data_IF_560090361412
#
_entry.id   IF_560090361412
#
_cell.length_a   1.000
_cell.length_b   1.000
_cell.length_c   1.000
_cell.angle_alpha   90.00
_cell.angle_beta   90.00
_cell.angle_gamma   90.00
#
_symmetry.space_group_name_H-M   'P 1'
#
loop_
_entity.id
_entity.type
_entity.pdbx_description
1 polymer ?
#
# COMPACT_ATOMS: atom_id res chain seq x y z
N UNK A 1 21.99 -1.06 -10.98
CA UNK A 1 21.15 -1.63 -9.45
C UNK A 1 20.48 -0.03 -8.64
N UNK A 2 19.49 0.00 -8.59
CA UNK A 2 18.82 1.32 -8.05
C UNK A 2 19.18 1.59 -6.47
N UNK A 3 19.36 2.73 -6.27
CA UNK A 3 19.94 3.26 -5.08
C UNK A 3 18.36 4.36 -4.12
N UNK A 4 18.65 3.55 -3.65
CA UNK A 4 16.91 4.19 -2.75
C UNK A 4 16.90 4.51 -1.46
N UNK A 5 16.42 6.15 -0.68
CA UNK A 5 15.99 6.17 0.27
C UNK A 5 14.58 6.06 0.71
N UNK A 6 15.30 5.65 1.76
CA UNK A 6 13.89 5.84 2.44
C UNK A 6 13.47 6.78 3.96
N UNK A 7 12.25 7.78 3.30
CA UNK A 7 12.12 8.78 4.38
C UNK A 7 10.74 7.73 4.94
N UNK A 8 10.77 8.04 6.76
CA UNK A 8 9.85 7.08 7.30
C UNK A 8 10.11 5.75 7.84
N UNK A 9 10.44 5.25 8.76
CA UNK A 9 10.38 3.65 8.86
C UNK A 9 9.39 3.46 10.03
N UNK A 10 8.61 3.56 9.42
CA UNK A 10 7.16 2.68 9.88
C UNK A 10 7.05 1.58 9.62
N UNK A 11 5.67 1.14 10.00
CA UNK A 11 5.69 -0.41 9.01
C UNK A 11 5.83 -1.11 7.67
N UNK A 12 5.31 0.35 6.93
CA UNK A 12 5.91 0.41 5.40
C UNK A 12 7.23 0.36 5.00
N UNK A 13 7.95 1.56 5.91
CA UNK A 13 9.18 1.34 5.59
C UNK A 13 9.97 0.46 5.89
N UNK A 14 9.69 -0.73 7.16
CA UNK A 14 10.41 -1.78 7.25
C UNK A 14 9.61 -2.55 6.46
N UNK A 15 8.50 -2.81 5.63
CA UNK A 15 8.29 -4.03 4.98
C UNK A 15 8.99 -4.04 3.70
N UNK A 16 8.98 -2.59 3.16
CA UNK A 16 9.98 -2.74 1.91
C UNK A 16 11.24 -2.69 2.06
N UNK A 17 12.13 -2.70 3.81
CA UNK A 17 13.57 -3.09 3.90
C UNK A 17 13.81 -4.05 3.71
N UNK A 18 12.73 -5.20 4.18
CA UNK A 18 12.67 -6.47 4.68
C UNK A 18 12.97 -7.19 3.07
N UNK A 19 11.69 -6.63 2.21
CA UNK A 19 11.65 -7.28 1.10
C UNK A 19 12.84 -6.76 0.08
N UNK A 20 13.62 -6.17 0.39
CA UNK A 20 14.37 -5.11 -0.52
C UNK A 20 15.79 -6.26 -0.41
N UNK A 21 16.01 -6.50 1.22
CA UNK A 21 17.36 -7.17 1.52
C UNK A 21 17.20 -8.37 0.73
N UNK A 22 16.45 -8.95 0.33
CA UNK A 22 16.40 -10.49 -0.82
C UNK A 22 16.78 -9.91 -1.99
N UNK A 23 16.98 -8.68 -2.57
CA UNK A 23 16.85 -8.31 -3.64
C UNK A 23 18.15 -7.85 -4.67
N UNK A 24 18.83 -8.36 -5.78
CA UNK A 24 19.90 -7.87 -6.05
C UNK A 24 20.08 -6.67 -6.66
N UNK A 25 19.16 -5.91 -7.20
CA UNK A 25 18.70 -5.20 -8.31
C UNK A 25 18.27 -3.66 -7.59
N UNK A 26 18.26 -4.07 -6.59
CA UNK A 26 17.53 -2.49 -5.43
C UNK A 26 18.74 -2.74 -4.29
N UNK A 27 18.96 -1.40 -4.02
CA UNK A 27 20.03 -1.47 -2.85
C UNK A 27 19.68 0.08 -1.89
N UNK A 28 18.99 -0.07 -0.43
CA UNK A 28 18.52 0.77 0.29
C UNK A 28 20.33 1.34 1.04
N UNK A 29 20.32 2.69 0.59
CA UNK A 29 21.76 3.62 0.84
C UNK A 29 21.32 4.36 2.42
N UNK A 30 20.39 4.82 2.76
CA UNK A 30 19.62 5.82 3.55
C UNK A 30 18.44 5.35 3.87
N UNK A 31 18.55 5.84 5.44
CA UNK A 31 17.03 5.48 5.81
C UNK A 31 16.83 6.77 6.52
N UNK A 32 15.48 7.99 6.83
CA UNK A 32 15.40 8.97 7.30
C UNK A 32 14.01 8.48 8.27
N UNK A 33 14.38 9.01 10.09
CA UNK A 33 13.23 8.24 10.65
C UNK A 33 13.55 9.11 12.17
N UNK A 34 12.44 9.89 12.62
CA UNK A 34 12.17 11.06 13.51
C UNK A 34 12.26 10.24 15.11
N UNK A 35 12.63 8.86 15.06
CA UNK A 35 12.88 8.27 16.29
C UNK A 35 14.29 8.21 16.09
N UNK A 36 15.25 8.21 17.11
CA UNK A 36 16.16 8.78 17.16
C UNK A 36 17.02 7.37 17.78
N UNK A 37 15.97 6.36 18.34
CA UNK A 37 16.85 5.11 18.99
C UNK A 37 16.77 3.80 17.91
N UNK A 38 18.18 4.09 17.46
CA UNK A 38 18.42 3.08 16.44
C UNK A 38 18.35 2.09 16.74
N UNK A 39 18.71 1.28 18.11
CA UNK A 39 19.27 -0.13 18.40
C UNK A 39 17.48 -0.71 18.50
N UNK A 40 16.21 0.49 18.68
CA UNK A 40 15.18 -0.41 19.00
C UNK A 40 14.23 -0.60 17.28
N UNK A 41 15.21 0.33 16.28
CA UNK A 41 14.68 0.23 15.32
C UNK A 41 14.89 -0.53 14.36
N UNK A 42 16.66 -0.81 14.74
CA UNK A 42 17.25 -2.62 14.28
C UNK A 42 16.64 -3.76 15.05
N UNK A 43 15.91 -3.60 16.15
CA UNK A 43 14.96 -4.89 16.81
C UNK A 43 13.89 -4.74 16.03
N UNK A 44 13.29 -3.60 15.98
CA UNK A 44 11.83 -3.16 14.93
C UNK A 44 11.84 -4.20 13.55
N UNK A 45 13.05 -3.99 13.09
CA UNK A 45 13.50 -4.76 11.67
C UNK A 45 13.48 -5.92 11.24
N UNK A 46 14.29 -6.35 12.60
CA UNK A 46 14.91 -7.71 12.80
C UNK A 46 13.67 -8.77 13.43
N UNK A 47 12.72 -8.34 14.12
CA UNK A 47 11.66 -8.99 15.01
C UNK A 47 10.55 -8.31 14.85
N UNK A 48 9.29 -9.14 14.08
CA UNK A 48 7.93 -8.53 13.52
C UNK A 48 7.02 -9.47 13.64
N UNK A 49 5.95 -9.13 14.86
CA UNK A 49 4.92 -10.42 14.78
C UNK A 49 4.47 -11.27 13.81
N UNK A 50 4.22 -10.21 12.69
CA UNK A 50 3.50 -10.71 11.62
C UNK A 50 4.44 -11.24 10.71
N UNK A 51 5.19 -10.34 10.20
CA UNK A 51 6.09 -11.19 9.08
C UNK A 51 7.32 -11.94 10.25
N UNK A 52 7.39 -12.27 11.17
CA UNK A 52 8.52 -13.53 12.16
C UNK A 52 9.76 -12.21 11.53
N UNK A 53 11.02 -13.46 12.54
CA UNK A 53 12.50 -13.04 12.26
C UNK A 53 12.74 -12.79 10.80
N UNK A 54 13.10 -11.82 10.14
CA UNK A 54 13.92 -11.17 9.64
C UNK A 54 15.21 -12.78 9.18
N UNK A 55 15.39 -13.28 8.25
CA UNK A 55 16.71 -14.00 8.09
C UNK A 55 17.68 -13.41 8.00
N UNK A 56 18.55 -12.03 7.56
CA UNK A 56 19.46 -11.61 7.37
C UNK A 56 19.86 -10.87 8.79
N UNK A 57 21.17 -10.85 9.08
CA UNK A 57 22.26 -10.15 9.79
C UNK A 57 21.68 -8.74 10.09
N UNK A 58 21.15 -8.66 11.07
CA UNK A 58 21.34 -6.88 11.52
C UNK A 58 22.33 -6.41 12.69
N UNK A 59 23.15 -5.30 12.48
CA UNK A 59 23.82 -4.59 13.23
C UNK A 59 23.62 -3.42 13.05
N UNK A 60 23.75 -3.09 14.55
CA UNK A 60 23.24 -1.53 14.85
C UNK A 60 24.66 -1.19 14.58
N UNK A 61 24.89 -0.02 14.16
CA UNK A 61 26.28 0.79 14.52
C UNK A 61 25.84 2.62 15.10
N UNK A 62 26.25 3.32 15.19
CA UNK A 62 26.17 4.70 15.99
C UNK A 62 25.36 5.40 15.08
N UNK A 63 25.40 5.32 13.66
CA UNK A 63 24.66 6.15 12.56
C UNK A 63 24.08 5.68 11.34
N UNK A 64 24.36 3.99 11.68
CA UNK A 64 23.95 2.80 10.21
C UNK A 64 23.33 1.85 11.14
N UNK A 65 22.18 0.92 10.14
CA UNK A 65 21.77 -0.05 10.27
C UNK A 65 22.74 -0.95 8.77
N UNK A 66 23.38 -1.90 9.39
CA UNK A 66 23.83 -2.90 8.50
C UNK A 66 22.82 -4.42 8.43
N UNK A 67 22.44 -4.50 7.25
CA UNK A 67 21.44 -5.78 7.03
C UNK A 67 22.75 -6.41 5.56
N UNK A 68 23.30 -7.54 6.56
CA UNK A 68 24.40 -8.34 5.86
C UNK A 68 25.84 -7.25 5.48
N UNK A 69 26.32 -7.73 4.61
CA UNK A 69 27.08 -6.15 3.78
C UNK A 69 26.43 -4.83 3.50
N UNK A 70 25.78 -4.91 3.67
CA UNK A 70 24.61 -4.20 3.22
C UNK A 70 24.59 -2.78 4.33
N UNK A 71 25.78 -1.57 4.17
CA UNK A 71 25.44 -0.55 4.98
C UNK A 71 24.55 0.47 4.79
N UNK A 72 23.15 0.84 5.74
CA UNK A 72 22.56 1.69 5.36
C UNK A 72 22.70 3.21 6.03
N UNK A 73 22.58 3.92 6.01
CA UNK A 73 23.28 5.31 7.01
C UNK A 73 21.84 5.71 7.35
N UNK A 74 21.39 6.19 8.75
CA UNK A 74 20.77 6.54 9.23
C UNK A 74 20.25 8.11 9.45
N UNK A 75 19.49 8.66 9.33
CA UNK A 75 19.21 10.15 9.87
C UNK A 75 18.06 10.27 10.50
N UNK A 76 17.81 11.21 11.52
CA UNK A 76 16.83 11.45 12.23
C UNK A 76 16.67 13.21 11.92
N UNK A 77 15.70 12.97 11.14
CA UNK A 77 15.34 14.62 10.32
C UNK A 77 13.79 14.83 10.27
N UNK A 78 13.21 15.58 10.43
CA UNK A 78 11.86 16.02 10.33
C UNK A 78 11.16 16.46 9.49
N UNK A 79 12.00 17.15 8.38
CA UNK A 79 11.79 17.52 7.22
C UNK A 79 12.76 16.63 6.24
N UNK A 80 11.98 15.96 5.03
CA UNK A 80 12.39 15.29 3.95
C UNK A 80 13.90 16.16 3.00
N UNK A 81 13.81 17.43 3.82
CA UNK A 81 14.69 18.38 2.71
C UNK A 81 15.87 18.63 3.58
N UNK A 82 15.97 18.47 4.65
CA UNK A 82 17.13 18.52 5.80
C UNK A 82 18.18 16.98 5.88
N UNK A 83 17.81 15.92 4.52
CA UNK A 83 18.63 14.99 4.54
C UNK A 83 19.47 15.16 2.75
N UNK A 84 20.77 15.15 2.99
CA UNK A 84 21.64 15.07 1.92
C UNK A 84 21.05 13.85 1.04
N UNK A 85 20.00 13.26 0.29
CA UNK A 85 19.93 12.98 -0.36
C UNK A 85 20.52 12.56 -1.98
N UNK A 86 20.92 13.27 -2.06
CA UNK A 86 21.26 13.75 -3.56
C UNK A 86 23.41 13.62 -3.34
N UNK A 87 24.07 13.97 -1.95
CA UNK A 87 25.56 13.78 -2.36
C UNK A 87 25.41 12.09 -1.74
N UNK A 88 24.09 11.16 -1.31
CA UNK A 88 24.31 10.18 -1.22
C UNK A 88 24.22 9.32 -2.48
N UNK A 89 24.45 9.48 -3.72
CA UNK A 89 23.83 9.03 -4.91
C UNK A 89 22.68 8.31 -4.78
N UNK A 90 21.89 8.38 -4.24
CA UNK A 90 20.15 8.00 -3.87
C UNK A 90 19.66 8.68 -5.62
N UNK A 91 19.29 7.42 -5.94
CA UNK A 91 18.67 7.72 -7.45
C UNK A 91 17.22 7.98 -7.10
N UNK A 92 15.88 7.49 -6.16
CA UNK A 92 14.86 7.50 -6.10
C UNK A 92 14.67 7.66 -4.42
N UNK A 93 13.67 8.43 -4.19
CA UNK A 93 13.10 8.45 -2.15
C UNK A 93 12.58 7.77 -2.31
N UNK A 94 11.85 7.01 -1.83
CA UNK A 94 10.22 6.44 -0.77
C UNK A 94 9.74 7.52 0.17
N UNK A 95 9.13 7.81 0.14
CA UNK A 95 8.39 8.54 1.48
C UNK A 95 7.18 8.05 1.98
N UNK A 96 7.30 7.12 3.07
CA UNK A 96 6.51 6.50 3.78
C UNK A 96 6.51 7.01 5.15
N UNK A 97 6.37 8.38 5.66
CA UNK A 97 6.34 9.09 6.06
C UNK A 97 4.66 9.67 6.70
N UNK A 98 3.69 9.49 5.39
CA UNK A 98 2.35 9.66 5.67
C UNK A 98 2.19 11.35 5.87
N UNK A 99 3.42 12.19 6.03
CA UNK A 99 3.40 13.45 6.18
C UNK A 99 3.11 14.59 5.35
N UNK A 100 1.71 15.68 5.41
CA UNK A 100 1.83 16.29 4.18
C UNK A 100 3.06 17.26 3.82
N UNK A 101 3.34 17.74 4.60
CA UNK A 101 4.41 18.60 4.57
C UNK A 101 5.67 17.98 3.94
N UNK A 102 5.91 17.12 4.21
CA UNK A 102 7.16 16.22 3.41
C UNK A 102 7.00 16.07 1.51
N UNK A 103 5.39 15.86 1.41
CA UNK A 103 4.89 15.97 -0.05
C UNK A 103 4.84 17.45 -0.63
N UNK A 104 4.57 18.21 0.01
CA UNK A 104 4.93 19.69 -0.08
C UNK A 104 6.13 20.10 -0.61
N UNK A 105 6.89 19.62 0.53
CA UNK A 105 8.70 19.85 -0.34
C UNK A 105 9.38 18.83 -0.87
N UNK A 106 8.31 17.75 -1.48
CA UNK A 106 9.26 16.35 -2.32
C UNK A 106 10.09 16.98 -3.36
N UNK A 107 9.21 18.49 -4.18
CA UNK A 107 10.17 18.72 -5.72
C UNK A 107 11.57 19.53 -4.93
N UNK A 108 11.67 19.62 -3.65
CA UNK A 108 12.83 20.39 -3.42
C UNK A 108 14.10 19.43 -3.29
N UNK A 109 14.01 18.41 -3.36
CA UNK A 109 14.81 17.08 -2.62
C UNK A 109 15.28 16.25 -4.38
N UNK A 110 14.95 16.64 -5.46
CA UNK A 110 14.48 16.68 -6.62
C UNK A 110 16.05 17.18 -7.57
N UNK A 111 17.21 16.84 -7.29
CA UNK A 111 18.27 17.39 -8.13
C UNK A 111 19.58 16.46 -7.81
N UNK A 112 20.77 17.07 -8.54
CA UNK A 112 21.37 15.95 -8.97
C UNK A 112 21.53 14.66 -9.06
N UNK A 113 21.52 13.67 -7.94
CA UNK A 113 21.27 12.10 -8.40
C UNK A 113 19.46 11.53 -8.05
N UNK A 114 19.06 12.47 -7.81
CA UNK A 114 17.26 12.24 -6.94
C UNK A 114 16.96 12.37 -8.14
N UNK A 115 16.30 11.23 -8.59
CA UNK A 115 15.46 11.65 -10.02
C UNK A 115 14.13 11.67 -9.52
N UNK A 116 13.79 10.78 -8.85
CA UNK A 116 12.32 10.43 -8.66
C UNK A 116 11.85 10.28 -7.47
N UNK A 117 10.59 10.17 -6.85
CA UNK A 117 10.09 10.49 -5.49
C UNK A 117 8.83 9.57 -5.52
N UNK A 118 8.27 8.69 -4.52
CA UNK A 118 7.36 7.65 -4.67
C UNK A 118 6.69 8.00 -2.92
N UNK A 119 5.72 8.63 -3.43
CA UNK A 119 4.96 8.39 -1.97
C UNK A 119 3.83 7.55 -1.19
N UNK A 120 4.10 7.36 -0.53
CA UNK A 120 2.84 6.22 0.15
C UNK A 120 2.25 6.09 0.44
N UNK A 121 0.87 6.76 -0.05
CA UNK A 121 -0.10 7.54 0.54
C UNK A 121 -0.84 8.43 -0.58
N UNK A 122 -2.26 8.62 -0.68
CA UNK A 122 -3.04 9.20 -1.94
C UNK A 122 -3.17 10.59 -1.38
N UNK A 123 -2.10 11.71 -1.58
CA UNK A 123 -2.52 13.13 -1.48
C UNK A 123 -3.44 13.67 -2.71
N UNK A 124 -4.31 14.88 -2.25
CA UNK A 124 -5.24 14.88 -2.57
C UNK A 124 -4.19 16.37 -4.00
N UNK A 125 -3.04 16.97 -3.74
CA UNK A 125 -2.02 17.85 -4.26
C UNK A 125 -0.75 17.51 -3.72
N UNK A 126 0.12 18.16 -4.83
CA UNK A 126 1.31 18.58 -4.95
C UNK A 126 2.27 16.94 -5.27
N UNK A 127 1.13 16.00 -5.74
CA UNK A 127 1.69 14.95 -6.91
C UNK A 127 1.80 15.19 -8.13
N UNK A 128 2.57 14.59 -8.80
CA UNK A 128 2.21 14.98 -10.58
C UNK A 128 1.81 13.56 -11.25
N UNK A 129 1.34 12.66 -10.59
CA UNK A 129 0.53 11.36 -11.05
C UNK A 129 0.52 10.62 -9.71
N UNK A 130 -0.38 9.59 -9.82
CA UNK A 130 -0.98 8.62 -8.54
C UNK A 130 -1.27 7.23 -9.78
N UNK A 131 -0.14 6.69 -9.10
CA UNK A 131 -0.16 5.07 -10.17
C UNK A 131 -0.78 3.81 -9.02
N UNK A 132 -1.53 3.08 -9.39
CA UNK A 132 -2.16 2.09 -9.31
C UNK A 132 -1.73 0.76 -10.27
N UNK A 133 -0.71 -0.25 -9.78
CA UNK A 133 0.06 -1.16 -11.08
C UNK A 133 -1.24 -1.98 -11.32
N UNK A 134 -1.54 -2.21 -12.74
CA UNK A 134 -2.14 -2.93 -13.36
C UNK A 134 -3.51 -2.36 -13.75
N UNK A 135 -3.73 -0.89 -13.28
CA UNK A 135 -4.51 0.12 -13.70
C UNK A 135 -4.34 1.19 -15.02
N UNK A 136 -2.95 2.11 -14.51
CA UNK A 136 -2.68 3.02 -15.13
C UNK A 136 -1.64 3.35 -15.44
N UNK A 137 -0.95 2.69 -15.16
CA UNK A 137 1.07 2.60 -15.19
C UNK A 137 1.38 3.14 -16.65
N UNK A 138 0.69 2.34 -17.63
CA UNK A 138 1.10 2.84 -19.02
C UNK A 138 0.70 4.36 -20.03
N UNK A 139 0.26 5.05 -18.62
CA UNK A 139 0.22 6.44 -18.53
C UNK A 139 0.71 7.46 -18.07
N UNK A 140 1.83 6.83 -17.24
CA UNK A 140 3.18 7.33 -17.01
C UNK A 140 3.92 8.11 -18.06
N UNK A 141 4.24 9.24 -17.74
CA UNK A 141 5.58 10.13 -18.34
C UNK A 141 6.25 9.98 -17.42
N UNK A 142 7.72 9.58 -18.13
CA UNK A 142 9.10 9.92 -17.58
C UNK A 142 9.18 11.12 -17.30
N UNK A 143 9.38 11.90 -17.87
CA UNK A 143 9.73 13.48 -18.26
C UNK A 143 8.55 14.45 -17.73
N UNK A 144 7.37 14.28 -17.49
CA UNK A 144 6.32 15.09 -17.08
C UNK A 144 6.34 14.89 -14.97
N UNK A 145 6.36 13.36 -14.89
CA UNK A 145 6.31 13.00 -14.00
C UNK A 145 7.16 12.57 -12.29
N UNK A 146 7.61 13.50 -11.89
CA UNK A 146 8.44 13.36 -11.04
C UNK A 146 8.03 13.05 -9.46
N UNK A 147 7.23 13.71 -8.98
CA UNK A 147 6.68 13.19 -7.78
C UNK A 147 5.31 11.97 -7.92
N UNK A 148 5.32 11.28 -7.56
CA UNK A 148 4.77 10.05 -8.16
C UNK A 148 4.10 9.17 -7.04
N UNK A 149 2.64 9.76 -6.26
CA UNK A 149 2.15 8.57 -5.34
C UNK A 149 1.66 7.14 -5.43
N UNK A 150 1.60 6.48 -5.05
CA UNK A 150 1.47 4.51 -4.79
C UNK A 150 0.12 4.43 -4.26
N UNK A 151 -0.87 5.16 -4.33
CA UNK A 151 -1.91 5.34 -3.92
C UNK A 151 -2.07 4.59 -2.71
N UNK A 152 -3.06 3.39 -2.23
CA UNK A 152 -3.45 3.24 -1.58
C UNK A 152 -3.39 1.76 -0.95
N UNK A 153 -2.97 1.35 -0.21
CA UNK A 153 -3.13 -0.86 -0.04
C UNK A 153 -4.66 -1.23 -0.71
N UNK A 154 -5.79 -0.44 0.06
CA UNK A 154 -7.19 -0.88 -0.13
C UNK A 154 -7.45 -0.60 -2.15
N UNK A 155 -6.72 0.80 -2.88
CA UNK A 155 -6.84 1.06 -3.68
C UNK A 155 -5.88 0.42 -5.10
N UNK A 156 -4.91 -0.37 -4.22
CA UNK A 156 -4.34 -0.60 -4.99
C UNK A 156 -4.57 -2.58 -5.19
N UNK A 157 -5.52 -2.65 -4.38
CA UNK A 157 -6.40 -4.36 -4.18
C UNK A 157 -7.76 -4.33 -5.44
N UNK A 158 -8.70 -2.99 -5.04
CA UNK A 158 -9.47 -2.61 -5.43
C UNK A 158 -9.56 -2.34 -7.01
N UNK A 159 -8.94 -1.64 -6.97
CA UNK A 159 -8.53 -0.64 -8.35
C UNK A 159 -8.43 -2.22 -9.45
N UNK A 160 -7.72 -2.44 -9.72
CA UNK A 160 -7.46 -3.63 -10.56
C UNK A 160 -8.79 -4.67 -10.78
N UNK A 161 -9.35 -4.64 -9.89
CA UNK A 161 -10.96 -5.47 -9.98
C UNK A 161 -12.07 -4.97 -10.39
N UNK A 162 -12.32 -3.79 -10.20
CA UNK A 162 -13.22 -2.69 -10.43
C UNK A 162 -12.69 -2.06 -12.34
N UNK A 163 -11.22 -2.58 -12.32
CA UNK A 163 -11.10 -1.57 -13.95
C UNK A 163 -11.37 -3.31 -14.62
N UNK A 164 -11.39 -4.45 -14.12
CA UNK A 164 -11.37 -5.91 -15.20
C UNK A 164 -12.89 -5.84 -15.54
N UNK A 165 -13.88 -5.62 -14.40
CA UNK A 165 -15.11 -6.02 -14.50
C UNK A 165 -15.58 -4.66 -15.28
N UNK A 166 -15.21 -3.00 -15.08
CA UNK A 166 -15.60 -2.26 -15.84
C UNK A 166 -15.17 -2.81 -17.48
N UNK A 167 -14.03 -3.48 -17.56
CA UNK A 167 -13.60 -3.42 -19.48
C UNK A 167 -14.90 -4.48 -19.85
N UNK A 168 -14.88 -5.21 -19.12
CA UNK A 168 -15.87 -6.39 -19.09
C UNK A 168 -16.99 -6.53 -19.35
N UNK A 169 -17.94 -6.37 -18.50
CA UNK A 169 -18.74 -6.30 -17.98
C UNK A 169 -19.88 -4.77 -18.14
N UNK A 170 -19.20 -3.74 -17.79
CA UNK A 170 -19.31 -2.45 -18.06
C UNK A 170 -20.47 -1.80 -16.79
N UNK A 171 -19.53 -1.73 -15.65
CA UNK A 171 -20.49 -1.56 -14.55
C UNK A 171 -21.27 -0.64 -14.63
N UNK A 172 -22.71 -0.38 -13.96
CA UNK A 172 -23.34 0.62 -13.35
C UNK A 172 -23.30 1.43 -12.10
N UNK A 173 -23.50 0.57 -11.45
CA UNK A 173 -23.44 1.23 -9.92
C UNK A 173 -22.78 -0.07 -9.02
N UNK A 174 -21.97 0.46 -7.56
CA UNK A 174 -21.58 -0.94 -7.00
C UNK A 174 -21.74 -0.12 -5.25
N UNK A 175 -21.62 -0.97 -4.38
CA UNK A 175 -20.67 -0.93 -3.20
C UNK A 175 -19.68 -1.88 -2.88
N UNK A 176 -18.51 -0.85 -2.02
CA UNK A 176 -17.49 -1.88 -1.09
C UNK A 176 -17.70 -1.47 0.02
N UNK A 177 -17.63 -2.63 0.87
CA UNK A 177 -17.33 -2.58 2.21
C UNK A 177 -15.59 -3.79 2.20
N UNK A 178 -14.96 -2.52 3.33
CA UNK A 178 -13.33 -3.07 3.97
C UNK A 178 -13.64 -3.58 5.05
N UNK A 179 -13.35 -4.18 4.95
CA UNK A 179 -12.76 -5.05 6.74
C UNK A 179 -11.38 -4.87 6.89
N UNK A 180 -10.94 -3.77 7.27
CA UNK A 180 -9.55 -3.26 7.33
C UNK A 180 -8.88 -4.01 9.11
N UNK A 181 -7.87 -4.22 8.91
CA UNK A 181 -7.20 -4.71 10.28
C UNK A 181 -7.15 -3.33 11.13
N UNK A 182 -6.76 -3.44 12.40
CA UNK A 182 -6.57 -2.26 13.33
C UNK A 182 -5.01 -1.71 12.68
N UNK A 183 -4.66 -0.34 13.43
CA UNK A 183 -3.66 0.83 12.68
C UNK A 183 -3.18 1.06 13.85
N UNK A 184 -1.24 0.54 13.92
CA UNK A 184 -0.71 1.26 14.83
C UNK A 184 -0.82 2.52 15.88
N UNK A 185 -1.58 3.61 14.95
CA UNK A 185 -2.45 4.82 15.51
C UNK A 185 -3.73 4.63 16.59
N UNK A 186 -4.03 3.09 16.52
CA UNK A 186 -5.42 3.04 17.05
C UNK A 186 -5.61 2.77 18.50
N UNK A 187 -6.55 3.14 19.63
CA UNK A 187 -6.28 2.88 21.12
C UNK A 187 -6.56 1.47 21.12
N UNK A 188 -5.61 0.61 21.99
CA UNK A 188 -6.04 -1.05 22.18
C UNK A 188 -6.74 -0.65 23.67
N UNK A 189 -7.31 0.46 24.27
CA UNK A 189 -8.52 0.37 25.22
C UNK A 189 -9.07 1.96 24.98
N UNK A 190 -10.52 2.42 25.23
CA UNK A 190 -11.22 3.46 24.98
C UNK A 190 -9.96 4.62 25.07
N UNK A 191 -9.63 5.53 24.77
CA UNK A 191 -9.23 6.54 24.80
C UNK A 191 -8.99 8.14 23.84
N UNK A 192 -8.96 9.16 24.05
CA UNK A 192 -8.84 10.85 23.13
C UNK A 192 -8.03 10.24 21.95
N UNK A 193 -8.61 10.56 20.99
CA UNK A 193 -8.67 11.12 19.45
C UNK A 193 -7.42 11.35 19.31
N UNK A 194 -6.45 11.67 19.55
CA UNK A 194 -4.82 12.46 19.56
C UNK A 194 -4.10 10.81 19.62
N UNK A 195 -3.49 10.47 18.49
CA UNK A 195 -2.69 9.74 18.90
C UNK A 195 -1.24 9.84 19.13
N UNK A 196 -0.68 9.40 19.66
CA UNK A 196 0.80 9.92 20.23
C UNK A 196 1.86 9.15 19.12
N UNK A 197 1.46 7.82 18.61
CA UNK A 197 2.23 7.24 17.52
C UNK A 197 2.08 7.60 16.26
N UNK A 198 0.85 8.42 15.57
CA UNK A 198 0.73 9.31 15.16
C UNK A 198 0.72 10.71 14.70
N UNK A 199 1.40 11.44 15.30
CA UNK A 199 1.53 12.75 15.66
C UNK A 199 1.02 13.62 14.44
N UNK A 200 -0.46 14.70 15.02
CA UNK A 200 -1.24 15.02 13.43
C UNK A 200 -2.01 14.57 13.34
N UNK A 201 -2.33 13.25 13.76
CA UNK A 201 -3.66 12.73 13.21
C UNK A 201 -4.50 13.18 14.14
N UNK A 202 -5.95 13.65 14.16
CA UNK A 202 -7.14 13.83 15.23
C UNK A 202 -8.02 13.38 14.35
N UNK A 203 -8.55 12.94 14.58
CA UNK A 203 -9.94 12.16 14.30
C UNK A 203 -11.63 12.54 14.56
N UNK A 204 -12.11 12.91 13.45
CA UNK A 204 -13.64 13.52 13.69
C UNK A 204 -14.54 12.99 14.21
N UNK A 205 -14.48 11.59 13.84
CA UNK A 205 -15.52 10.33 14.57
C UNK A 205 -14.56 9.89 15.72
N UNK A 206 -15.28 10.11 16.22
CA UNK A 206 -14.86 9.56 17.68
C UNK A 206 -15.23 8.17 18.55
N UNK A 207 -15.91 7.08 17.64
CA UNK A 207 -15.57 6.05 17.46
C UNK A 207 -14.29 5.43 17.16
N UNK A 208 -13.30 5.74 16.37
CA UNK A 208 -12.21 5.64 16.24
C UNK A 208 -11.32 5.93 17.65
N UNK A 209 -11.99 6.80 18.58
CA UNK A 209 -11.16 6.51 20.04
C UNK A 209 -11.42 5.38 21.28
N UNK A 210 -12.50 4.22 20.30
CA UNK A 210 -12.35 2.72 21.07
C UNK A 210 -11.51 2.21 20.71
N UNK A 211 -11.60 0.77 22.09
CA UNK A 211 -10.93 -0.28 21.72
C UNK A 211 -11.03 -0.52 20.21
N UNK A 212 -9.71 -1.17 19.94
CA UNK A 212 -9.45 -1.56 19.09
C UNK A 212 -9.51 -2.84 18.43
N UNK A 213 -9.28 -3.87 19.52
CA UNK A 213 -9.59 -5.12 20.25
C UNK A 213 -10.50 -5.80 20.08
N UNK A 214 -11.79 -5.00 20.85
CA UNK A 214 -13.13 -5.76 20.56
C UNK A 214 -13.80 -5.14 20.30
N UNK A 215 -13.98 -4.48 19.26
CA UNK A 215 -14.57 -3.94 18.18
C UNK A 215 -15.01 -3.62 16.97
N UNK A 216 -15.79 -3.46 16.17
CA UNK A 216 -16.10 -3.13 14.81
C UNK A 216 -16.76 -1.97 14.80
N UNK A 217 -14.99 -1.43 14.12
CA UNK A 217 -15.27 0.46 13.86
C UNK A 217 -15.95 0.86 12.56
N UNK A 218 -16.83 1.19 12.15
CA UNK A 218 -17.47 2.08 11.01
C UNK A 218 -16.70 3.15 10.41
N UNK A 219 -16.22 3.33 9.84
CA UNK A 219 -15.13 4.46 9.12
C UNK A 219 -15.71 4.79 7.40
N UNK A 220 -15.55 6.26 7.28
CA UNK A 220 -15.99 6.45 5.93
C UNK A 220 -14.79 6.01 5.55
N UNK A 221 -14.83 5.24 4.13
CA UNK A 221 -13.67 4.89 3.16
C UNK A 221 -13.05 5.85 2.51
N UNK A 222 -11.46 6.12 2.11
CA UNK A 222 -11.11 6.36 1.04
C UNK A 222 -10.17 5.72 0.22
N UNK A 223 -11.05 4.54 0.09
CA UNK A 223 -10.46 3.77 -1.26
C UNK A 223 -10.95 4.15 -2.60
N UNK A 224 -12.20 4.26 -2.36
CA UNK A 224 -12.69 4.54 -3.52
C UNK A 224 -12.59 6.04 -3.91
N UNK A 225 -12.48 7.25 -3.63
CA UNK A 225 -11.41 8.08 -3.55
C UNK A 225 -10.14 8.05 -4.87
N UNK A 226 -9.37 7.31 -4.01
CA UNK A 226 -8.11 6.90 -4.24
C UNK A 226 -8.14 6.04 -5.67
N UNK A 227 -9.31 5.24 -5.99
CA UNK A 227 -9.21 4.75 -7.17
C UNK A 227 -9.77 5.31 -8.17
N UNK A 228 -10.77 5.87 -8.17
CA UNK A 228 -11.29 6.70 -8.98
C UNK A 228 -10.03 8.27 -9.25
N UNK A 229 -9.40 8.44 -8.78
CA UNK A 229 -8.68 9.40 -9.59
C UNK A 229 -7.66 8.41 -9.87
N UNK A 230 -7.66 7.13 -10.32
CA UNK A 230 -7.10 6.70 -11.05
C UNK A 230 -7.70 6.25 -12.75
N UNK A 231 -9.25 5.42 -11.97
CA UNK A 231 -10.39 4.91 -12.94
C UNK A 231 -11.62 6.22 -13.04
N UNK A 232 -11.12 7.10 -13.83
CA UNK A 232 -12.25 8.69 -13.60
C UNK A 232 -13.42 7.87 -14.20
N UNK A 233 -13.96 6.91 -14.73
CA UNK A 233 -15.28 6.82 -15.84
C UNK A 233 -16.01 6.00 -14.41
N UNK A 234 -15.34 5.96 -13.50
CA UNK A 234 -16.48 4.72 -12.53
C UNK A 234 -16.43 6.48 -10.68
N UNK A 235 -16.09 7.48 -11.04
CA UNK A 235 -16.36 8.35 -10.15
C UNK A 235 -17.47 8.49 -9.30
N UNK A 236 -18.98 8.50 -9.89
CA UNK A 236 -20.16 8.85 -9.63
C UNK A 236 -21.05 6.76 -9.46
N UNK A 237 -19.85 5.76 -9.74
CA UNK A 237 -21.02 4.71 -9.64
C UNK A 237 -20.57 4.00 -8.73
N UNK A 238 -19.37 3.96 -7.61
CA UNK A 238 -19.25 3.23 -6.71
C UNK A 238 -19.15 4.17 -5.63
N UNK A 239 -19.71 3.34 -4.75
CA UNK A 239 -19.07 3.88 -2.79
C UNK A 239 -18.98 2.92 -2.18
N UNK A 240 -18.78 3.49 -0.79
CA UNK A 240 -18.27 2.26 -0.08
C UNK A 240 -18.29 2.51 1.39
N UNK A 241 -17.72 1.59 2.35
CA UNK A 241 -17.15 2.20 3.68
C UNK A 241 -16.33 1.14 4.39
N UNK A 242 -16.00 1.14 5.43
CA UNK A 242 -14.97 0.44 5.75
C UNK A 242 -15.04 0.08 7.29
N UNK A 243 -14.64 -1.11 7.98
CA UNK A 243 -14.92 -1.53 9.43
C UNK A 243 -13.58 -1.52 9.80
N UNK A 244 -12.89 -0.95 10.65
CA UNK A 244 -11.77 -1.66 11.63
C UNK A 244 -12.31 -2.84 12.13
N UNK A 245 -11.29 -3.96 11.86
CA UNK A 245 -11.75 -5.61 12.61
C UNK A 245 -10.74 -5.85 13.09
N UNK A 246 -10.59 -6.99 14.61
CA UNK A 246 -10.03 -7.08 15.66
C UNK A 246 -8.53 -7.80 15.03
N UNK A 247 -8.51 -7.79 13.64
CA UNK A 247 -7.51 -8.44 13.39
C UNK A 247 -5.81 -7.74 12.92
N UNK A 248 -4.84 -8.55 12.88
CA UNK A 248 -3.45 -7.42 12.73
C UNK A 248 -3.12 -7.01 11.62
N UNK A 249 -3.48 -8.42 10.42
CA UNK A 249 -3.07 -7.68 8.97
C UNK A 249 -4.06 -8.51 8.07
N UNK A 250 -3.92 -8.58 7.03
CA UNK A 250 -4.74 -8.80 5.70
C UNK A 250 -6.42 -8.59 5.88
N UNK A 251 -6.35 -7.45 4.77
CA UNK A 251 -8.05 -6.84 4.78
C UNK A 251 -8.83 -7.86 3.67
N UNK A 252 -10.00 -8.08 4.05
CA UNK A 252 -11.07 -8.35 3.01
C UNK A 252 -11.79 -7.28 2.37
N UNK A 253 -12.16 -7.38 1.24
CA UNK A 253 -12.95 -6.11 0.52
C UNK A 253 -14.64 -7.11 0.15
N UNK A 254 -15.46 -6.89 0.37
CA UNK A 254 -16.25 -7.52 0.15
C UNK A 254 -17.36 -6.38 -1.00
N UNK A 255 -17.28 -6.67 -2.05
CA UNK A 255 -17.85 -6.14 -3.66
C UNK A 255 -19.36 -6.15 -3.87
N UNK A 256 -19.96 -5.76 -4.05
CA UNK A 256 -21.67 -5.83 -4.81
C UNK A 256 -21.62 -5.02 -5.83
N UNK A 257 -21.28 -5.24 -6.87
CA UNK A 257 -21.27 -4.72 -8.55
C UNK A 257 -22.53 -4.65 -9.50
N UNK A 258 -23.22 -3.83 -9.75
CA UNK A 258 -24.35 -3.94 -10.97
C UNK A 258 -23.51 -3.71 -11.73
N UNK A 259 -23.68 -4.41 -12.80
CA UNK A 259 -23.10 -4.51 -14.40
C UNK A 259 -24.00 -4.37 -15.63
N UNK A 260 -23.79 -3.76 -16.79
CA UNK A 260 -24.80 -3.51 -17.43
C UNK A 260 -24.47 -4.73 -18.26
N UNK A 261 -23.76 -5.50 -19.16
CA UNK A 261 -23.30 -6.86 -19.15
C UNK A 261 -23.81 -7.74 -18.77
N UNK A 262 -24.91 -8.69 -19.16
CA UNK A 262 -25.13 -10.21 -18.76
C UNK A 262 -23.85 -11.01 -18.00
N UNK A 263 -23.33 -11.83 -17.56
CA UNK A 263 -22.52 -12.63 -17.10
C UNK A 263 -22.92 -13.67 -16.37
N UNK A 264 -21.86 -14.74 -15.71
CA UNK A 264 -22.40 -15.57 -14.69
C UNK A 264 -21.15 -15.93 -13.85
N UNK A 265 -21.26 -16.41 -12.51
CA UNK A 265 -19.91 -16.64 -12.01
C UNK A 265 -18.92 -17.61 -12.30
N UNK A 266 -19.01 -18.28 -13.08
CA UNK A 266 -18.25 -19.23 -14.65
C UNK A 266 -17.40 -18.13 -15.59
N UNK A 267 -18.18 -17.17 -15.91
CA UNK A 267 -17.54 -16.10 -16.45
C UNK A 267 -16.38 -15.10 -15.54
N UNK A 268 -16.81 -14.42 -14.77
CA UNK A 268 -16.09 -14.33 -13.65
C UNK A 268 -15.13 -14.19 -13.27
N UNK A 269 -14.93 -15.53 -12.98
CA UNK A 269 -14.06 -16.38 -12.38
C UNK A 269 -12.71 -16.87 -13.61
N UNK A 270 -13.59 -16.88 -14.25
CA UNK A 270 -12.54 -17.27 -15.79
C UNK A 270 -11.72 -15.88 -16.08
N UNK A 271 -12.25 -14.73 -15.90
CA UNK A 271 -11.60 -13.61 -16.28
C UNK A 271 -10.19 -13.66 -15.28
N UNK A 272 -10.58 -13.97 -14.36
CA UNK A 272 -9.78 -13.73 -12.90
C UNK A 272 -8.68 -14.68 -13.11
N UNK A 273 -8.94 -16.03 -13.60
CA UNK A 273 -8.04 -17.24 -13.92
C UNK A 273 -7.37 -17.15 -14.46
N UNK A 274 -7.48 -16.54 -15.87
CA UNK A 274 -6.39 -16.06 -17.01
C UNK A 274 -6.13 -14.32 -16.44
N UNK A 275 -6.14 -13.99 -15.35
CA UNK A 275 -5.37 -12.45 -14.91
C UNK A 275 -4.36 -13.34 -13.81
N UNK A 276 -4.82 -14.38 -13.17
CA UNK A 276 -3.80 -15.15 -12.30
C UNK A 276 -2.68 -15.26 -12.70
N UNK A 277 -2.75 -15.74 -14.10
CA UNK A 277 -1.24 -16.23 -14.95
C UNK A 277 -0.27 -15.25 -15.87
N UNK A 278 -1.35 -14.29 -16.52
CA UNK A 278 -1.29 -13.20 -17.32
C UNK A 278 -0.54 -11.76 -16.63
N UNK A 279 -1.12 -11.68 -15.58
CA UNK A 279 -0.56 -10.26 -14.46
C UNK A 279 -0.06 -11.33 -12.85
N UNK A 280 0.20 -12.17 -13.18
CA UNK A 280 0.12 -13.11 -12.14
C UNK A 280 0.95 -12.32 -10.49
N UNK A 281 1.70 -10.94 -10.82
CA UNK A 281 1.99 -10.09 -9.73
C UNK A 281 0.51 -9.49 -8.79
N UNK A 282 0.25 -9.40 -9.64
CA UNK A 282 -1.27 -8.41 -9.23
C UNK A 282 -2.46 -9.50 -9.16
N UNK A 283 -2.83 -10.31 -9.65
CA UNK A 283 -3.97 -11.34 -9.58
C UNK A 283 -3.30 -12.70 -8.62
N UNK A 284 -4.12 -13.24 -8.68
CA UNK A 284 -4.12 -14.57 -7.69
C UNK A 284 -5.86 -14.71 -7.35
N UNK A 285 -6.46 -16.12 -7.87
CA UNK A 285 -7.42 -16.45 -7.78
C UNK A 285 -7.34 -17.87 -7.16
N UNK A 286 -8.05 -17.89 -5.75
CA UNK A 286 -8.07 -18.95 -4.54
C UNK A 286 -9.02 -19.88 -4.80
N UNK A 287 -9.33 -20.96 -4.53
CA UNK A 287 -10.02 -22.23 -5.00
C UNK A 287 -10.29 -22.75 -3.78
N UNK A 288 -9.47 -22.46 -2.53
CA UNK A 288 -9.46 -23.46 -1.33
C UNK A 288 -10.63 -22.75 0.01
N UNK A 289 -10.88 -23.05 0.68
CA UNK A 289 -11.44 -22.26 1.80
C UNK A 289 -10.23 -22.04 2.75
N UNK A 290 -9.95 -20.83 2.44
CA UNK A 290 -8.83 -20.17 3.36
C UNK A 290 -9.35 -18.72 4.22
N UNK A 291 -8.43 -18.41 4.89
CA UNK A 291 -8.65 -17.60 5.88
C UNK A 291 -7.73 -16.19 5.78
N UNK A 292 -8.04 -15.34 6.34
CA UNK A 292 -7.12 -14.03 7.08
C UNK A 292 -5.37 -14.32 6.73
N UNK A 293 -5.32 -14.95 7.73
CA UNK A 293 -3.88 -15.75 8.22
C UNK A 293 -3.31 -15.79 7.23
N UNK A 294 -4.24 -16.94 6.21
CA UNK A 294 -3.32 -17.81 4.88
C UNK A 294 -2.62 -16.80 4.08
N UNK A 295 -3.00 -15.66 4.16
CA UNK A 295 -2.41 -14.87 2.92
C UNK A 295 -1.67 -13.47 3.58
N UNK A 296 -1.00 -13.99 4.61
CA UNK A 296 -0.09 -13.36 5.29
C UNK A 296 1.34 -13.31 4.65
N UNK A 297 2.29 -12.33 4.57
CA UNK A 297 2.92 -12.18 3.51
C UNK A 297 2.95 -12.48 1.74
N UNK A 298 1.72 -12.69 1.58
CA UNK A 298 1.47 -12.52 0.17
C UNK A 298 1.99 -11.22 -0.51
N UNK A 299 2.87 -11.66 -1.77
CA UNK A 299 3.28 -10.64 -2.53
C UNK A 299 2.30 -9.82 -3.73
N UNK A 300 1.06 -10.24 -3.97
CA UNK A 300 -0.40 -10.42 -4.78
C UNK A 300 -0.43 -8.83 -4.60
N UNK A 301 -1.32 -7.76 -5.26
CA UNK A 301 -2.50 -6.71 -5.03
C UNK A 301 -3.47 -7.29 -4.38
N UNK A 302 -4.09 -8.62 -5.45
CA UNK A 302 -5.42 -9.11 -5.06
C UNK A 302 -5.20 -10.18 -5.13
N UNK A 303 -6.11 -10.86 -4.17
CA UNK A 303 -6.30 -12.83 -4.52
C UNK A 303 -8.03 -12.50 -4.24
N UNK A 304 -8.42 -13.03 -5.62
CA UNK A 304 -10.09 -13.07 -5.79
C UNK A 304 -10.72 -14.38 -4.85
N UNK A 305 -11.31 -14.81 -4.39
CA UNK A 305 -12.02 -15.68 -3.39
C UNK A 305 -12.82 -16.65 -4.77
N UNK A 306 -12.89 -17.58 -5.01
CA UNK A 306 -13.68 -18.11 -6.53
C UNK A 306 -14.99 -18.80 -5.63
N UNK A 307 -14.87 -19.17 -4.10
CA UNK A 307 -16.04 -19.36 -3.58
C UNK A 307 -16.99 -18.45 -3.22
N UNK A 308 -16.20 -17.67 -3.37
CA UNK A 308 -17.58 -16.14 -2.68
C UNK A 308 -17.77 -15.32 -3.92
N UNK A 309 -17.75 -15.88 -4.97
CA UNK A 309 -18.04 -15.37 -6.17
C UNK A 309 -19.79 -15.82 -6.65
N UNK A 310 -20.44 -14.41 -6.31
CA UNK A 310 -21.91 -14.93 -7.04
C UNK A 310 -22.48 -13.71 -7.90
N UNK A 311 -23.40 -14.40 -8.43
CA UNK A 311 -24.17 -13.50 -9.70
C UNK A 311 -25.49 -13.47 -9.50
N UNK A 312 -26.24 -12.39 -9.50
CA UNK A 312 -28.03 -12.59 -9.16
C UNK A 312 -28.13 -11.83 -10.38
N UNK A 313 -29.34 -12.18 -11.19
CA UNK A 313 -29.97 -11.69 -12.13
C UNK A 313 -29.23 -11.61 -13.59
N UNK A 314 -28.05 -12.48 -13.37
CA UNK A 314 -26.78 -12.14 -14.44
C UNK A 314 -26.61 -10.86 -14.51
N UNK A 315 -26.79 -10.17 -13.75
CA UNK A 315 -26.04 -8.72 -13.40
C UNK A 315 -25.30 -8.04 -12.58
N UNK A 316 -26.01 -8.46 -11.12
CA UNK A 316 -25.42 -8.47 -9.86
C UNK A 316 -24.28 -9.16 -9.54
N UNK A 317 -23.02 -9.13 -9.41
CA UNK A 317 -22.44 -9.27 -9.01
C UNK A 317 -21.81 -9.37 -7.56
N UNK A 318 -21.16 -10.25 -6.53
CA UNK A 318 -20.78 -10.39 -5.54
C UNK A 318 -19.87 -10.76 -5.24
N UNK A 319 -18.79 -10.45 -4.63
CA UNK A 319 -17.42 -10.85 -4.41
C UNK A 319 -16.79 -10.66 -3.34
N UNK A 320 -16.09 -11.64 -2.70
CA UNK A 320 -14.72 -11.32 -1.78
C UNK A 320 -13.50 -11.16 -2.35
N UNK A 321 -13.04 -10.11 -1.96
CA UNK A 321 -11.36 -10.72 -2.21
C UNK A 321 -11.04 -10.17 -1.27
N UNK A 322 -8.97 -10.21 -1.27
CA UNK A 322 -8.44 -10.36 0.01
C UNK A 322 -6.56 -10.01 -0.35
N UNK A 323 -6.17 -9.01 0.56
CA UNK A 323 -5.06 -8.34 0.51
C UNK A 323 -4.08 -7.98 1.24
N UNK A 324 -2.83 -8.85 1.71
CA UNK A 324 -1.90 -8.21 3.05
C UNK A 324 -1.70 -6.60 2.62
N UNK A 325 -2.09 -5.55 3.32
CA UNK A 325 -2.63 -4.14 2.79
C UNK A 325 -0.81 -3.68 3.23
N UNK A 326 -0.12 -4.40 4.02
CA UNK A 326 1.37 -4.01 4.24
C UNK A 326 2.53 -4.52 3.25
N UNK A 327 2.20 -6.07 3.30
CA UNK A 327 3.29 -6.79 2.39
C UNK A 327 3.34 -6.64 0.62
N UNK A 328 2.20 -7.31 0.84
CA UNK A 328 1.45 -7.04 -0.65
C UNK A 328 1.35 -5.79 -1.31
N UNK A 329 0.80 -4.45 -0.53
CA UNK A 329 0.72 -3.35 -0.74
C UNK A 329 2.65 -2.45 -1.18
N UNK A 330 3.62 -2.76 -0.56
CA UNK A 330 5.42 -2.63 -0.37
C UNK A 330 5.34 -3.09 -1.74
N UNK A 331 5.23 -4.32 -2.16
CA UNK A 331 5.56 -5.33 -3.34
C UNK A 331 5.26 -4.22 -4.41
N UNK A 332 3.90 -4.06 -4.54
CA UNK A 332 3.57 -2.98 -5.10
C UNK A 332 4.13 -1.18 -5.73
N UNK A 333 4.72 -1.06 -4.32
CA UNK A 333 5.59 0.42 -3.72
C UNK A 333 6.85 -0.30 -5.01
N UNK A 334 7.26 -1.27 -4.64
CA UNK A 334 8.90 -2.14 -4.71
C UNK A 334 8.80 -1.54 -6.64
N UNK A 335 7.25 -2.31 -6.96
CA UNK A 335 7.47 -2.24 -8.80
C UNK A 335 7.10 -1.09 -9.29
N UNK A 336 6.59 0.05 -8.90
CA UNK A 336 6.44 1.41 -9.20
C UNK A 336 7.69 2.04 -8.89
N UNK A 337 9.01 1.61 -8.29
CA UNK A 337 9.63 2.52 -8.25
C UNK A 337 11.11 1.75 -9.54
N UNK A 338 10.83 0.20 -9.41
CA UNK A 338 11.02 -0.09 -10.92
C UNK A 338 10.71 -0.22 -12.09
N UNK A 339 9.34 0.27 -12.22
CA UNK A 339 8.81 1.07 -13.70
C UNK A 339 8.92 2.46 -13.64
N UNK A 340 9.27 3.48 -13.05
CA UNK A 340 9.30 4.71 -13.06
C UNK A 340 10.84 5.00 -13.70
N UNK A 341 11.92 4.17 -13.36
CA UNK A 341 13.37 3.99 -13.80
C UNK A 341 13.61 3.18 -14.82
N UNK A 342 13.06 2.04 -14.90
CA UNK A 342 13.12 1.58 -16.12
C UNK A 342 13.58 2.40 -17.45
N UNK A 343 13.86 3.49 -18.01
CA UNK A 343 13.92 3.85 -19.41
C UNK A 343 15.44 4.53 -18.88
#
# INVERSE_FOLDING_TARGET
MIKIGINGFGRIGRSITRIISSKRDLKIVAINEINDDLNNLGYLLKYDTIYRKLKNKIKVKKSAINIDNNRIKFFCKKNITEVPWDKLGIDIVIDATGVAKNVKNAKKILKNSVKKIVITHSPDKNIDFTMIMGVNEKFYNYRKHDVVSSSICDASAIGPVLKELDENFKIETGFVTTLHPRLSYQNLLDGSLKSVSSPGHNWKNFSLGRDSIANLIPKQTTAIKAVTKCLTGLGNKISGLSFRVPTSIVCASDLTIKVKNDTSVEDVNKIFKKLSISKSKIFELETNSLVSSDYIGTNKSVIIDSKFTNVMNRQLIKMVIWYDNEWGYSNRVIDIVKYILKK
#
